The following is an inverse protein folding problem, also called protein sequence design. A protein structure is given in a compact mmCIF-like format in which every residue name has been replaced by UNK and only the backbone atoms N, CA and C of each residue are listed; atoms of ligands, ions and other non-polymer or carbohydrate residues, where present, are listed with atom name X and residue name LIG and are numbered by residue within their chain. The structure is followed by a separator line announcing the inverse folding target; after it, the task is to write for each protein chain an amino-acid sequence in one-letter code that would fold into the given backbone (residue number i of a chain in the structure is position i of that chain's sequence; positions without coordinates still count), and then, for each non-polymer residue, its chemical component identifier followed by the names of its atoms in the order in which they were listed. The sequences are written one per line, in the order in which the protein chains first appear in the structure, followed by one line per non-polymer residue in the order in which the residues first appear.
data_IF_579383718114
#
_entry.id   IF_579383718114
#
_cell.length_a   1.000
_cell.length_b   1.000
_cell.length_c   1.000
_cell.angle_alpha   90.00
_cell.angle_beta   90.00
_cell.angle_gamma   90.00
#
_symmetry.space_group_name_H-M   'P 1'
#
loop_
_entity.id
_entity.type
_entity.pdbx_description
1 polymer ?
#
# COMPACT_ATOMS: atom_id res chain seq x y z
N UNK A 1 -6.42 -35.38 0.94
CA UNK A 1 -5.89 -34.47 1.92
C UNK A 1 -6.69 -33.40 1.13
N UNK A 2 -8.03 -32.03 1.32
CA UNK A 2 -7.68 -31.16 0.58
C UNK A 2 -7.48 -30.12 1.36
N UNK A 3 -6.32 -29.38 0.32
CA UNK A 3 -5.92 -27.80 0.53
C UNK A 3 -7.21 -27.44 1.17
N UNK A 4 -7.50 -26.50 2.30
CA UNK A 4 -7.93 -25.23 2.41
C UNK A 4 -6.51 -24.27 1.99
N UNK A 5 -7.17 -23.85 1.07
CA UNK A 5 -6.76 -22.75 0.81
C UNK A 5 -7.19 -20.93 1.86
N UNK A 6 -6.69 -21.01 3.32
CA UNK A 6 -7.08 -20.40 4.17
C UNK A 6 -6.90 -19.16 3.41
N UNK A 7 -8.19 -18.57 3.42
CA UNK A 7 -8.43 -17.17 2.96
C UNK A 7 -7.56 -15.91 3.38
N UNK A 8 -7.03 -14.99 3.04
CA UNK A 8 -6.36 -13.95 3.61
C UNK A 8 -6.75 -13.18 3.97
N UNK A 9 -8.21 -13.02 5.28
CA UNK A 9 -9.23 -12.10 5.26
C UNK A 9 -8.41 -10.94 5.42
N UNK A 10 -9.60 -9.59 4.82
CA UNK A 10 -9.17 -8.69 5.24
C UNK A 10 -9.10 -7.58 6.35
N UNK A 11 -8.15 -7.33 6.68
CA UNK A 11 -7.79 -6.12 8.12
C UNK A 11 -7.48 -4.93 7.59
N UNK A 12 -8.54 -3.41 7.47
CA UNK A 12 -8.37 -2.38 7.39
C UNK A 12 -7.57 -1.71 8.27
N UNK A 13 -6.35 -0.82 7.95
CA UNK A 13 -5.62 -0.12 9.00
C UNK A 13 -6.20 1.36 9.44
N UNK A 14 -5.85 1.56 10.46
CA UNK A 14 -6.60 2.64 10.97
C UNK A 14 -6.24 4.31 10.08
N UNK A 15 -7.51 4.80 10.47
CA UNK A 15 -7.69 6.11 9.81
C UNK A 15 -6.83 7.30 9.54
N UNK A 16 -5.99 7.38 10.46
CA UNK A 16 -4.81 8.01 10.35
C UNK A 16 -3.76 8.04 9.38
N UNK A 17 -3.56 6.62 9.08
CA UNK A 17 -2.36 6.29 8.02
C UNK A 17 -2.94 7.01 6.32
N UNK A 18 -4.09 6.80 6.17
CA UNK A 18 -4.42 7.66 5.09
C UNK A 18 -4.23 9.04 4.92
N UNK A 19 -4.48 9.70 5.93
CA UNK A 19 -4.35 11.03 6.02
C UNK A 19 -3.13 11.51 5.84
N UNK A 20 -1.43 11.12 6.57
CA UNK A 20 -0.39 10.78 6.49
C UNK A 20 0.62 10.98 5.38
N UNK A 21 -0.04 9.43 4.70
CA UNK A 21 0.29 8.85 3.53
C UNK A 21 -0.07 9.79 2.11
N UNK A 22 -1.27 10.01 2.05
CA UNK A 22 -2.08 10.47 1.14
C UNK A 22 -1.56 12.06 0.88
N UNK A 23 -1.79 12.47 2.34
CA UNK A 23 -1.25 14.01 2.53
C UNK A 23 0.16 13.57 1.89
N UNK A 24 1.29 12.97 2.42
CA UNK A 24 2.68 13.08 1.91
C UNK A 24 2.50 13.22 0.84
N UNK A 25 2.26 12.22 0.03
CA UNK A 25 2.42 11.92 -1.44
C UNK A 25 2.11 13.49 -2.37
N UNK A 26 0.74 14.10 -1.88
CA UNK A 26 -0.29 15.52 -2.49
C UNK A 26 0.83 16.19 -2.16
N UNK A 27 1.93 16.65 -0.93
CA UNK A 27 2.95 17.42 -0.34
C UNK A 27 3.53 17.56 -1.62
N UNK A 28 4.56 16.33 -1.48
CA UNK A 28 5.58 16.39 -2.33
C UNK A 28 5.37 16.57 -3.30
N UNK A 29 3.99 15.95 -4.02
CA UNK A 29 3.95 16.51 -5.84
C UNK A 29 3.62 17.88 -6.12
N UNK A 30 2.99 18.39 -4.91
CA UNK A 30 2.40 20.00 -5.05
C UNK A 30 4.16 20.72 -4.83
N UNK A 31 4.76 20.15 -3.83
CA UNK A 31 6.32 20.98 -3.73
C UNK A 31 7.49 20.76 -5.20
N UNK A 32 7.09 19.32 -5.44
CA UNK A 32 8.02 19.37 -7.17
C UNK A 32 7.39 20.04 -8.09
N UNK A 33 6.30 19.96 -7.92
CA UNK A 33 5.64 21.01 -9.04
C UNK A 33 6.37 22.85 -8.91
N UNK A 34 5.74 23.08 -7.72
CA UNK A 34 6.19 24.34 -7.66
C UNK A 34 7.08 25.24 -7.74
N UNK A 35 8.14 24.30 -6.65
CA UNK A 35 9.29 24.62 -6.29
C UNK A 35 10.14 24.49 -7.45
N UNK A 36 10.13 23.56 -8.62
CA UNK A 36 11.19 22.64 -9.55
C UNK A 36 12.28 22.17 -9.11
N UNK A 37 12.28 22.13 -7.67
CA UNK A 37 13.30 21.44 -7.09
C UNK A 37 13.50 19.83 -7.65
N UNK A 38 14.82 19.46 -8.34
CA UNK A 38 15.07 18.45 -8.59
C UNK A 38 14.91 17.04 -7.29
N UNK A 39 15.53 17.41 -6.36
CA UNK A 39 15.34 16.44 -5.00
C UNK A 39 13.95 16.13 -4.99
N UNK A 40 13.27 17.24 -4.74
CA UNK A 40 11.65 16.82 -3.89
C UNK A 40 11.10 16.58 -5.24
N UNK A 41 11.29 16.31 -6.89
CA UNK A 41 10.90 15.58 -7.91
C UNK A 41 11.21 14.24 -7.71
N UNK A 42 12.59 14.30 -7.42
CA UNK A 42 13.20 12.22 -6.71
C UNK A 42 12.28 11.75 -5.89
N UNK A 43 12.20 12.73 -4.92
CA UNK A 43 11.52 12.12 -3.48
C UNK A 43 9.95 11.85 -4.22
N UNK A 44 9.37 12.26 -4.51
CA UNK A 44 7.87 12.37 -5.46
C UNK A 44 8.26 10.89 -5.77
N UNK A 45 8.56 10.72 -6.80
CA UNK A 45 8.90 9.80 -7.75
C UNK A 45 9.25 8.34 -7.03
N UNK A 46 10.28 8.27 -6.29
CA UNK A 46 10.66 7.54 -4.91
C UNK A 46 9.74 6.74 -4.21
N UNK A 47 8.49 8.14 -3.85
CA UNK A 47 7.17 7.70 -2.80
C UNK A 47 6.21 6.87 -3.38
N UNK A 48 5.80 7.26 -4.80
CA UNK A 48 4.94 6.74 -5.93
C UNK A 48 6.12 4.91 -6.39
N UNK A 49 7.03 5.45 -6.55
CA UNK A 49 7.27 3.86 -7.28
C UNK A 49 7.40 2.66 -5.95
N UNK A 50 7.79 3.29 -4.65
CA UNK A 50 7.62 2.43 -3.35
C UNK A 50 6.07 1.49 -3.74
N UNK A 51 5.21 2.34 -3.45
CA UNK A 51 3.69 2.28 -3.38
C UNK A 51 3.24 1.43 -4.73
N UNK A 52 3.58 1.38 -5.63
CA UNK A 52 3.75 0.29 -6.79
C UNK A 52 4.53 -0.75 -7.01
N UNK A 53 5.41 -0.93 -5.83
CA UNK A 53 6.13 -2.18 -5.45
C UNK A 53 5.52 -2.89 -4.29
N UNK A 54 4.90 -2.01 -3.14
CA UNK A 54 3.95 -2.62 -2.21
C UNK A 54 3.05 -3.21 -3.01
N UNK A 55 1.97 -2.15 -3.66
CA UNK A 55 1.16 -2.90 -4.67
C UNK A 55 0.71 -4.23 -5.34
N UNK A 56 2.17 -4.37 -5.66
CA UNK A 56 2.70 -5.62 -6.42
C UNK A 56 3.26 -6.32 -5.85
N UNK A 57 3.16 -6.74 -4.72
CA UNK A 57 3.92 -7.57 -4.11
C UNK A 57 2.63 -7.91 -3.30
N UNK A 58 1.76 -7.07 -3.22
CA UNK A 58 -0.20 -7.17 -2.02
C UNK A 58 -0.77 -8.02 -3.48
N UNK A 59 -0.58 -7.69 -4.68
CA UNK A 59 -1.48 -8.30 -5.85
C UNK A 59 -0.86 -9.95 -5.97
N UNK A 60 0.51 -10.09 -5.81
CA UNK A 60 1.36 -11.63 -5.93
C UNK A 60 1.09 -12.17 -4.87
N UNK A 61 0.59 -11.59 -3.59
CA UNK A 61 0.95 -12.56 -2.34
C UNK A 61 -1.13 -13.00 -2.18
N UNK A 62 -1.68 -11.55 -2.36
CA UNK A 62 -3.20 -11.76 -2.26
C UNK A 62 -3.86 -12.73 -3.75
N UNK A 63 -3.14 -13.24 -4.82
CA UNK A 63 -3.51 -13.89 -5.73
C UNK A 63 -4.48 -14.78 -5.57
N UNK A 64 -5.52 -14.63 -6.21
CA UNK A 64 -7.03 -15.18 -6.22
C UNK A 64 -7.58 -14.96 -4.80
N UNK A 65 -7.48 -14.39 -3.92
CA UNK A 65 -7.97 -14.47 -2.77
C UNK A 65 -9.54 -12.74 -3.30
N UNK A 66 -10.47 -13.28 -2.69
CA UNK A 66 -11.76 -12.09 -2.80
C UNK A 66 -11.15 -11.24 -2.08
N UNK A 67 -10.49 -11.09 -0.95
CA UNK A 67 -9.78 -9.78 -0.62
C UNK A 67 -9.04 -8.80 -1.43
N UNK A 68 -8.75 -9.60 -2.60
CA UNK A 68 -7.19 -8.99 -3.43
C UNK A 68 -7.93 -7.52 -3.81
N UNK A 69 -8.88 -7.08 -4.15
CA UNK A 69 -8.61 -5.43 -4.64
C UNK A 69 -8.53 -4.73 -3.43
N UNK A 70 -9.21 -4.90 -2.41
CA UNK A 70 -9.56 -4.51 -1.15
C UNK A 70 -8.22 -3.87 -0.50
N UNK A 71 -6.91 -5.07 -0.22
CA UNK A 71 -5.45 -4.92 -0.57
C UNK A 71 -4.77 -4.05 -1.40
N UNK A 72 -5.16 -4.22 -2.08
CA UNK A 72 -4.50 -3.33 -3.49
C UNK A 72 -4.95 -2.09 -3.16
N UNK A 73 -6.28 -1.67 -2.92
CA UNK A 73 -6.74 -0.19 -2.67
C UNK A 73 -6.20 0.00 -1.14
N UNK A 74 -6.02 -0.66 -0.43
CA UNK A 74 -5.29 -0.25 0.75
C UNK A 74 -4.07 0.15 1.03
N UNK A 75 -3.29 -0.69 -0.07
CA UNK A 75 -2.22 -0.51 -0.02
C UNK A 75 -1.14 0.83 -1.01
N UNK A 76 -2.44 0.78 -2.09
CA UNK A 76 -2.26 2.68 -2.65
C UNK A 76 -2.64 3.30 -1.99
N UNK A 77 -3.65 3.58 -1.00
CA UNK A 77 -3.56 4.33 -0.44
C UNK A 77 -2.98 4.43 1.02
N UNK A 78 -2.08 3.53 1.65
CA UNK A 78 -1.54 3.95 2.99
C UNK A 78 0.10 2.96 2.69
N UNK A 79 0.63 2.54 1.66
CA UNK A 79 1.58 1.69 1.47
C UNK A 79 2.11 0.71 2.64
N UNK A 80 3.16 1.10 3.36
CA UNK A 80 3.59 0.29 4.40
C UNK A 80 2.56 -0.32 5.46
N UNK A 81 1.88 0.64 6.36
CA UNK A 81 0.80 0.30 7.09
C UNK A 81 0.10 -0.98 6.42
N UNK A 82 0.04 -1.13 4.88
CA UNK A 82 -0.96 -2.22 4.66
C UNK A 82 -0.23 -3.42 4.62
N UNK A 83 1.20 -3.25 4.66
CA UNK A 83 1.88 -4.81 4.45
C UNK A 83 2.12 -5.08 5.84
N UNK A 84 2.25 -4.16 6.57
CA UNK A 84 1.86 -4.51 8.65
C UNK A 84 0.46 -5.51 8.61
N UNK A 85 -0.36 -5.06 8.22
CA UNK A 85 -1.56 -5.54 8.18
C UNK A 85 -1.73 -7.25 7.94
N UNK A 86 -1.21 -6.96 6.54
CA UNK A 86 -0.79 -8.48 5.40
C UNK A 86 -0.41 -9.07 5.79
N UNK A 87 0.36 -9.17 6.75
CA UNK A 87 1.21 -10.37 7.66
C UNK A 87 1.00 -10.55 8.53
N UNK A 88 0.29 -10.00 9.66
CA UNK A 88 -0.88 -9.53 10.70
C UNK A 88 -2.12 -11.12 10.55
N UNK A 89 -2.57 -10.70 9.34
CA UNK A 89 -3.81 -11.41 8.47
C UNK A 89 -3.01 -12.93 7.84
N UNK A 90 -1.64 -12.90 7.24
CA UNK A 90 -1.44 -14.20 7.14
C UNK A 90 -0.86 -15.16 8.23
N UNK A 91 -0.25 -14.44 9.73
CA UNK A 91 0.10 -15.42 10.95
C UNK A 91 -1.20 -15.89 11.69
N UNK A 92 -2.91 -15.36 11.33
CA UNK A 92 -4.03 -16.33 11.52
C UNK A 92 -4.66 -16.62 10.61
N UNK A 93 -4.14 -17.25 9.78
CA UNK A 93 -4.75 -18.56 8.40
C UNK A 93 -3.09 -19.18 8.05
#
# INVERSE_FOLDING_TARGET
MAKVKTEIEFKPVSKGWYVTNVGGIAITGVLALTTGLYWIAVLFVLAVALHLGEATYVALVTRGSKSMMKWLGQTLAVGFPSLIALRAARKNT
#
